data_IF_544434884700
#
_entry.id   IF_544434884700
#
_cell.length_a   1.000
_cell.length_b   1.000
_cell.length_c   1.000
_cell.angle_alpha   90.00
_cell.angle_beta   90.00
_cell.angle_gamma   90.00
#
_symmetry.space_group_name_H-M   'P 1'
#
loop_
_entity.id
_entity.type
_entity.pdbx_description
1 polymer ?
#
# COMPACT_ATOMS: atom_id res chain seq x y z
N UNK A 1 -5.33 40.24 -49.93
CA UNK A 1 -6.71 40.03 -49.21
C UNK A 1 -7.39 39.25 -48.88
N UNK A 2 -8.01 37.80 -49.33
CA UNK A 2 -8.32 37.04 -49.69
C UNK A 2 -7.22 36.09 -48.80
N UNK A 3 -6.35 35.96 -49.48
CA UNK A 3 -5.56 35.07 -48.02
C UNK A 3 -5.40 35.00 -46.72
N UNK A 4 -5.62 36.68 -46.59
CA UNK A 4 -5.57 36.60 -44.90
C UNK A 4 -6.78 36.59 -44.42
N UNK A 5 -7.99 36.52 -45.10
CA UNK A 5 -9.12 36.40 -44.50
C UNK A 5 -8.86 34.86 -44.28
N UNK A 6 -8.75 34.13 -44.97
CA UNK A 6 -8.58 32.39 -44.85
C UNK A 6 -7.34 31.67 -43.70
N UNK A 7 -6.75 32.96 -43.43
CA UNK A 7 -5.43 32.53 -42.17
C UNK A 7 -5.88 33.17 -40.88
N UNK A 8 -7.33 33.97 -41.30
CA UNK A 8 -7.43 34.33 -39.88
C UNK A 8 -8.10 33.44 -39.60
N UNK A 9 -9.30 33.32 -40.06
CA UNK A 9 -10.62 32.10 -39.88
C UNK A 9 -10.21 30.95 -39.25
N UNK A 10 -8.63 30.13 -40.12
CA UNK A 10 -8.38 28.75 -39.87
C UNK A 10 -7.47 29.29 -38.20
N UNK A 11 -7.41 30.82 -37.76
CA UNK A 11 -6.03 30.62 -36.89
C UNK A 11 -7.84 30.77 -35.56
N UNK A 12 -8.94 31.08 -35.98
CA UNK A 12 -9.96 30.82 -35.19
C UNK A 12 -10.27 29.62 -35.21
N UNK A 13 -10.38 28.78 -35.69
CA UNK A 13 -10.49 27.50 -36.18
C UNK A 13 -9.35 26.62 -35.00
N UNK A 14 -8.57 26.99 -34.63
CA UNK A 14 -7.27 26.31 -34.32
C UNK A 14 -7.29 26.92 -32.78
N UNK A 15 -7.50 28.30 -32.48
CA UNK A 15 -7.40 28.77 -30.92
C UNK A 15 -8.36 27.75 -29.96
N UNK A 16 -7.75 27.06 -29.05
CA UNK A 16 -8.36 26.10 -28.14
C UNK A 16 -9.99 27.04 -27.75
N UNK A 17 -10.81 26.87 -27.59
CA UNK A 17 -11.84 27.63 -26.96
C UNK A 17 -11.75 27.08 -25.55
N UNK A 18 -10.69 27.72 -24.79
CA UNK A 18 -11.15 27.60 -23.31
C UNK A 18 -12.52 27.50 -23.17
N UNK A 19 -12.46 26.20 -22.39
CA UNK A 19 -13.88 25.44 -21.88
C UNK A 19 -14.80 26.62 -20.99
N UNK A 20 -15.82 26.83 -21.90
CA UNK A 20 -16.82 27.85 -21.27
C UNK A 20 -16.97 27.70 -19.57
N UNK A 21 -16.54 29.09 -19.11
CA UNK A 21 -16.80 29.01 -17.52
C UNK A 21 -17.85 29.13 -17.22
N UNK A 22 -18.78 28.59 -17.73
CA UNK A 22 -20.10 28.63 -17.23
C UNK A 22 -20.19 26.89 -16.34
N UNK A 23 -19.54 26.30 -16.15
CA UNK A 23 -19.98 24.96 -15.28
C UNK A 23 -19.89 25.45 -13.46
N UNK A 24 -20.96 24.70 -13.19
CA UNK A 24 -21.34 24.26 -11.69
C UNK A 24 -20.31 25.08 -10.82
N UNK A 25 -20.72 26.39 -9.63
CA UNK A 25 -19.37 26.99 -9.26
C UNK A 25 -18.97 25.95 -8.41
N UNK A 26 -18.05 25.14 -8.21
CA UNK A 26 -17.89 23.81 -7.22
C UNK A 26 -16.55 24.50 -5.88
N UNK A 27 -16.24 25.80 -6.17
CA UNK A 27 -15.32 26.63 -5.26
C UNK A 27 -15.17 26.02 -3.76
N UNK A 28 -16.83 26.24 -3.47
CA UNK A 28 -17.14 26.50 -1.61
C UNK A 28 -17.27 24.80 -1.69
N UNK A 29 -17.43 23.82 -2.24
CA UNK A 29 -17.35 22.28 -1.96
C UNK A 29 -16.43 21.84 -2.00
N UNK A 30 -15.55 22.33 -2.99
CA UNK A 30 -13.97 22.15 -2.83
C UNK A 30 -13.44 22.36 -1.39
N UNK A 31 -13.43 23.48 -1.56
CA UNK A 31 -12.91 24.06 -0.24
C UNK A 31 -13.45 23.37 1.27
N UNK A 32 -14.76 23.02 1.06
CA UNK A 32 -15.12 22.13 1.94
C UNK A 32 -14.43 21.07 2.19
N UNK A 33 -14.52 20.09 0.92
CA UNK A 33 -13.76 18.80 0.82
C UNK A 33 -12.22 18.86 1.46
N UNK A 34 -11.49 19.67 1.02
CA UNK A 34 -10.41 20.19 1.57
C UNK A 34 -10.06 20.47 3.16
N UNK A 35 -10.82 21.11 3.80
CA UNK A 35 -11.04 21.59 4.53
C UNK A 35 -11.30 20.36 5.69
N UNK A 36 -12.17 19.03 5.27
CA UNK A 36 -12.86 18.27 5.92
C UNK A 36 -11.86 16.95 5.85
N UNK A 37 -11.89 16.49 4.76
CA UNK A 37 -11.38 15.53 4.24
C UNK A 37 -9.73 15.25 4.82
N UNK A 38 -9.29 16.17 4.26
CA UNK A 38 -7.52 16.24 3.93
C UNK A 38 -6.95 16.16 5.69
N UNK A 39 -7.16 16.65 6.46
CA UNK A 39 -7.08 16.24 7.93
C UNK A 39 -7.74 14.75 8.55
N UNK A 40 -8.71 14.83 8.18
CA UNK A 40 -8.78 12.88 8.62
C UNK A 40 -8.15 11.83 8.03
N UNK A 41 -7.91 12.16 6.82
CA UNK A 41 -7.20 11.68 5.62
C UNK A 41 -5.71 11.26 6.13
N UNK A 42 -5.24 12.38 6.69
CA UNK A 42 -3.63 12.39 7.80
C UNK A 42 -3.57 11.38 9.07
N UNK A 43 -4.74 11.97 9.74
CA UNK A 43 -4.56 11.04 10.87
C UNK A 43 -5.23 10.11 10.64
N UNK A 44 -5.72 9.11 9.73
CA UNK A 44 -5.78 7.61 9.52
C UNK A 44 -4.59 7.36 8.90
N UNK A 45 -3.76 7.63 7.92
CA UNK A 45 -2.82 7.35 7.55
C UNK A 45 -1.56 7.37 8.38
N UNK A 46 -1.54 8.04 9.31
CA UNK A 46 -0.55 8.67 10.30
C UNK A 46 -0.63 7.19 10.96
N UNK A 47 -1.48 6.74 11.31
CA UNK A 47 -1.96 5.49 12.07
C UNK A 47 -1.62 4.29 11.42
N UNK A 48 -2.31 4.53 10.70
CA UNK A 48 -1.68 3.14 9.29
C UNK A 48 -0.28 3.54 9.37
N UNK A 49 0.39 3.75 8.76
CA UNK A 49 1.76 4.17 8.64
C UNK A 49 2.71 3.97 9.70
N UNK A 50 2.19 4.13 11.04
CA UNK A 50 3.26 4.26 11.98
C UNK A 50 2.44 2.56 12.26
N UNK A 51 1.61 1.93 12.21
CA UNK A 51 1.66 0.26 12.12
C UNK A 51 2.47 -0.88 11.05
N UNK A 52 2.47 -0.18 9.89
CA UNK A 52 3.12 -0.66 9.11
C UNK A 52 4.13 -0.93 9.10
N UNK A 53 5.10 0.41 9.85
CA UNK A 53 6.49 0.71 10.47
C UNK A 53 6.95 -0.33 11.29
N UNK A 54 6.17 -0.16 12.38
CA UNK A 54 6.86 -1.54 13.05
C UNK A 54 6.25 -2.46 12.55
N UNK A 55 5.05 -3.19 11.78
CA UNK A 55 4.92 -4.30 11.66
C UNK A 55 6.18 -5.04 10.69
N UNK A 56 6.56 -4.29 9.74
CA UNK A 56 8.04 -4.31 9.00
C UNK A 56 8.87 -5.28 9.98
N UNK A 57 9.27 -4.46 10.83
CA UNK A 57 10.59 -5.02 12.01
C UNK A 57 10.10 -6.28 12.80
N UNK A 58 9.08 -5.97 13.31
CA UNK A 58 8.66 -6.85 14.71
C UNK A 58 8.38 -8.18 13.77
N UNK A 59 7.83 -8.24 12.75
CA UNK A 59 7.85 -9.34 11.57
C UNK A 59 8.94 -10.11 11.54
N UNK A 60 10.56 -9.74 11.05
CA UNK A 60 11.76 -10.09 11.02
C UNK A 60 12.06 -10.38 12.12
N UNK A 61 12.34 -9.39 13.34
CA UNK A 61 12.44 -9.85 15.08
C UNK A 61 11.58 -11.47 14.80
N UNK A 62 10.43 -11.08 14.98
CA UNK A 62 9.65 -12.70 15.47
C UNK A 62 10.36 -13.92 14.92
N UNK A 63 10.67 -13.71 13.49
CA UNK A 63 11.05 -14.93 12.75
C UNK A 63 12.35 -15.44 13.39
N UNK A 64 13.26 -14.67 14.13
CA UNK A 64 14.24 -14.92 14.49
C UNK A 64 14.08 -15.67 15.90
N UNK A 65 13.46 -15.06 16.67
CA UNK A 65 13.29 -15.50 18.35
C UNK A 65 12.34 -16.92 17.78
N UNK A 66 11.53 -16.62 16.77
CA UNK A 66 11.03 -18.31 16.49
C UNK A 66 11.73 -19.55 16.50
N UNK A 67 12.98 -18.99 15.74
CA UNK A 67 13.99 -19.82 14.95
C UNK A 67 15.05 -20.13 16.06
N UNK A 68 14.92 -19.40 16.92
CA UNK A 68 16.21 -19.60 18.21
C UNK A 68 15.16 -20.29 19.55
N UNK A 69 13.87 -20.08 19.08
CA UNK A 69 13.45 -20.83 20.20
C UNK A 69 13.24 -22.49 19.70
N UNK A 70 12.83 -23.13 18.11
CA UNK A 70 12.84 -23.71 17.62
C UNK A 70 14.03 -24.35 17.64
N UNK A 71 15.00 -23.98 17.61
CA UNK A 71 16.86 -24.76 17.92
C UNK A 71 16.96 -25.13 19.05
N UNK A 72 16.42 -24.31 20.78
CA UNK A 72 16.69 -24.28 21.76
C UNK A 72 15.93 -25.45 21.87
N UNK A 73 14.09 -25.93 21.67
CA UNK A 73 13.78 -26.89 21.91
C UNK A 73 14.23 -28.19 21.34
N UNK A 74 14.42 -28.18 20.39
CA UNK A 74 14.65 -29.62 19.62
C UNK A 74 16.24 -29.95 19.91
N UNK A 75 16.99 -29.20 20.40
CA UNK A 75 18.57 -29.65 20.86
C UNK A 75 19.03 -29.90 21.98
N UNK A 76 17.94 -29.16 23.36
CA UNK A 76 17.99 -28.89 24.35
C UNK A 76 17.43 -29.37 25.58
N UNK A 77 15.77 -29.74 24.82
CA UNK A 77 14.59 -30.66 25.27
C UNK A 77 15.10 -32.47 25.29
N UNK A 78 14.67 -32.84 26.43
CA UNK A 78 14.90 -34.45 26.09
C UNK A 78 14.04 -34.84 25.15
N UNK A 79 14.32 -36.02 24.70
CA UNK A 79 13.42 -36.92 23.87
C UNK A 79 12.55 -36.17 22.69
N UNK A 80 12.62 -34.97 22.41
CA UNK A 80 12.69 -33.97 21.86
C UNK A 80 12.66 -34.99 20.27
N UNK A 81 13.94 -35.51 19.95
CA UNK A 81 14.70 -36.43 18.64
C UNK A 81 13.91 -37.16 18.58
N UNK A 82 14.41 -38.22 19.58
CA UNK A 82 12.89 -38.83 20.01
C UNK A 82 11.78 -39.65 19.07
N UNK A 83 10.89 -38.65 19.90
CA UNK A 83 9.81 -38.67 19.19
C UNK A 83 9.98 -38.01 17.51
N UNK A 84 10.31 -37.32 17.04
CA UNK A 84 10.43 -36.53 15.97
C UNK A 84 10.81 -38.03 14.76
N UNK A 85 12.13 -38.77 15.24
CA UNK A 85 12.71 -39.80 14.27
C UNK A 85 11.43 -40.53 14.39
N UNK A 86 10.45 -41.18 15.78
CA UNK A 86 9.90 -42.08 15.71
C UNK A 86 8.46 -41.81 14.86
N UNK A 87 8.26 -40.84 15.05
CA UNK A 87 7.02 -40.16 13.66
C UNK A 87 7.09 -39.57 12.57
N UNK A 88 8.75 -39.61 11.72
CA UNK A 88 9.29 -39.77 10.50
C UNK A 88 9.02 -41.33 10.43
N UNK A 89 10.07 -42.06 11.48
CA UNK A 89 9.72 -43.51 10.50
C UNK A 89 8.59 -44.03 10.51
N UNK A 90 7.58 -43.70 11.05
CA UNK A 90 5.94 -43.88 11.22
C UNK A 90 5.44 -43.45 10.13
N UNK A 91 5.82 -42.10 9.56
CA UNK A 91 5.64 -41.80 8.87
C UNK A 91 6.13 -42.49 7.32
N UNK A 92 7.43 -42.74 7.06
CA UNK A 92 8.04 -43.81 5.92
C UNK A 92 7.74 -45.50 6.19
N UNK A 93 6.84 -45.44 6.94
CA UNK A 93 6.27 -47.12 7.53
C UNK A 93 7.31 -47.60 7.79
N UNK A 94 8.65 -47.38 8.42
CA UNK A 94 10.17 -47.86 8.80
C UNK A 94 9.76 -47.97 10.57
N UNK A 95 9.37 -49.23 10.29
CA UNK A 95 9.32 -49.69 11.96
C UNK A 95 10.64 -49.89 12.87
#
# INVERSE_FOLDING_TARGET
MVLRVIVESALELVTPTAPATGGVNTAGLADFLRKFFAPLFLVVVSVVAIFFLFTREITRFVQFIILAIAIGVIFYVPNIIEVTARAIAGALGIK
#
